data_IF_488891895499
#
_entry.id   IF_488891895499
#
_cell.length_a   1.000
_cell.length_b   1.000
_cell.length_c   1.000
_cell.angle_alpha   90.00
_cell.angle_beta   90.00
_cell.angle_gamma   90.00
#
_symmetry.space_group_name_H-M   'P 1'
#
loop_
_entity.id
_entity.type
_entity.pdbx_description
1 polymer ?
#
# COMPACT_ATOMS: atom_id res chain seq x y z
N UNK A 1 19.47 -8.39 -10.20
CA UNK A 1 19.30 -8.46 -8.80
C UNK A 1 20.11 -9.22 -7.81
N UNK A 2 21.65 -9.46 -8.54
CA UNK A 2 22.50 -9.72 -7.23
C UNK A 2 23.11 -9.04 -6.47
N UNK A 3 23.32 -7.51 -7.07
CA UNK A 3 23.24 -6.57 -5.88
C UNK A 3 22.43 -6.75 -4.77
N UNK A 4 21.03 -6.93 -5.02
CA UNK A 4 20.06 -6.82 -3.82
C UNK A 4 20.61 -7.84 -2.63
N UNK A 5 20.88 -8.94 -3.31
CA UNK A 5 21.31 -10.54 -3.00
C UNK A 5 22.82 -10.16 -1.85
N UNK A 6 23.55 -9.46 -2.49
CA UNK A 6 24.70 -9.36 -2.04
C UNK A 6 24.59 -8.00 -1.11
N UNK A 7 24.19 -7.46 -0.99
CA UNK A 7 23.79 -6.12 0.14
C UNK A 7 22.72 -6.68 1.52
N UNK A 8 21.57 -7.84 1.21
CA UNK A 8 20.74 -8.35 2.52
C UNK A 8 21.71 -9.39 2.58
N UNK A 9 22.92 -10.29 1.97
CA UNK A 9 23.72 -11.34 2.85
C UNK A 9 25.01 -10.31 3.52
N UNK A 10 24.82 -8.93 2.91
CA UNK A 10 26.23 -8.38 3.93
C UNK A 10 25.56 -7.67 5.07
N UNK A 11 24.19 -6.87 4.93
CA UNK A 11 23.74 -5.78 5.72
C UNK A 11 22.73 -6.86 6.85
N UNK A 12 22.05 -7.69 5.76
CA UNK A 12 20.79 -8.61 6.95
C UNK A 12 21.03 -9.83 7.37
N UNK A 13 22.87 -10.28 6.90
CA UNK A 13 23.18 -11.54 7.33
C UNK A 13 22.53 -12.90 6.87
N UNK A 14 21.72 -12.82 6.15
CA UNK A 14 20.57 -13.97 5.60
C UNK A 14 21.32 -13.81 3.76
N UNK A 15 21.54 -15.70 3.22
CA UNK A 15 21.50 -15.57 2.44
C UNK A 15 19.98 -15.47 1.51
N UNK A 16 19.49 -15.10 0.85
CA UNK A 16 18.25 -15.38 0.61
C UNK A 16 17.98 -16.03 -1.13
N UNK A 17 17.54 -16.79 -1.33
CA UNK A 17 17.05 -17.82 -2.72
C UNK A 17 16.24 -16.56 -3.31
N UNK A 18 15.30 -16.29 -2.96
CA UNK A 18 14.58 -15.74 -3.80
C UNK A 18 14.11 -13.76 -2.87
N UNK A 19 13.53 -12.65 -3.49
CA UNK A 19 13.33 -11.53 -2.68
C UNK A 19 12.40 -11.26 -2.64
N UNK A 20 11.18 -11.56 -2.97
CA UNK A 20 9.52 -12.15 -2.81
C UNK A 20 8.97 -13.17 -2.05
N UNK A 21 8.65 -12.40 -0.90
CA UNK A 21 7.73 -13.30 -0.03
C UNK A 21 6.45 -14.07 -0.99
N UNK A 22 6.32 -15.11 -1.03
CA UNK A 22 5.48 -16.02 -1.29
C UNK A 22 4.27 -16.33 -0.69
N UNK A 23 2.99 -16.26 -1.16
CA UNK A 23 1.72 -16.36 -0.99
C UNK A 23 1.58 -17.34 0.16
N UNK A 24 2.37 -18.79 -0.18
CA UNK A 24 2.04 -19.78 0.90
C UNK A 24 3.15 -19.40 2.36
N UNK A 25 4.11 -18.62 2.35
CA UNK A 25 4.45 -17.97 3.57
C UNK A 25 3.54 -17.33 4.16
N UNK A 26 2.90 -15.92 3.29
CA UNK A 26 1.68 -15.33 3.76
C UNK A 26 0.62 -16.14 4.81
N UNK A 27 0.33 -16.92 3.94
CA UNK A 27 -0.80 -17.94 4.12
C UNK A 27 -0.23 -18.57 5.57
N UNK A 28 1.23 -18.93 5.85
CA UNK A 28 1.43 -19.64 7.39
C UNK A 28 1.65 -18.42 7.71
N UNK A 29 1.93 -17.63 7.67
CA UNK A 29 1.95 -16.85 8.71
C UNK A 29 0.48 -16.45 9.54
N UNK A 30 -0.48 -16.46 8.60
CA UNK A 30 -1.77 -15.65 8.74
C UNK A 30 -2.06 -16.83 10.15
N UNK A 31 -2.09 -18.30 9.76
CA UNK A 31 -2.42 -19.21 10.18
C UNK A 31 -1.40 -19.65 11.98
N UNK A 32 -0.03 -18.81 12.19
CA UNK A 32 0.36 -18.63 13.38
C UNK A 32 0.16 -17.45 13.80
N UNK A 33 -0.61 -16.69 13.79
CA UNK A 33 -0.96 -15.75 14.62
C UNK A 33 -2.18 -15.47 15.03
N UNK A 34 -2.95 -15.37 16.44
CA UNK A 34 -4.51 -15.56 17.06
C UNK A 34 -5.10 -14.91 16.33
N UNK A 35 -6.38 -15.54 16.36
CA UNK A 35 -7.40 -15.34 15.60
C UNK A 35 -7.96 -13.44 16.36
N UNK A 36 -7.58 -13.32 17.24
CA UNK A 36 -8.07 -11.93 18.43
C UNK A 36 -7.18 -10.86 18.07
N UNK A 37 -5.84 -11.54 17.99
CA UNK A 37 -5.20 -10.23 16.88
C UNK A 37 -5.30 -9.79 15.52
N UNK A 38 -5.52 -10.78 14.88
CA UNK A 38 -5.91 -10.23 13.21
C UNK A 38 -7.36 -9.29 13.27
N UNK A 39 -7.66 -10.07 14.38
CA UNK A 39 -9.55 -9.28 14.17
C UNK A 39 -9.07 -7.40 15.05
N UNK A 40 -8.12 -7.57 15.59
CA UNK A 40 -7.53 -6.45 15.89
C UNK A 40 -7.33 -5.20 14.95
N UNK A 41 -6.32 -6.00 14.48
CA UNK A 41 -5.60 -5.57 13.22
C UNK A 41 -6.74 -4.87 11.73
N UNK A 42 -7.36 -5.84 11.85
CA UNK A 42 -8.92 -5.37 10.65
C UNK A 42 -9.76 -4.34 11.54
N UNK A 43 -9.86 -4.19 13.22
CA UNK A 43 -10.73 -3.33 13.14
C UNK A 43 -9.37 -1.99 13.13
N UNK A 44 -8.25 -1.73 12.94
CA UNK A 44 -7.31 -0.58 12.93
C UNK A 44 -7.76 -0.38 11.62
N UNK A 45 -7.35 -1.51 10.63
CA UNK A 45 -7.64 -1.17 9.00
C UNK A 45 -8.82 0.02 8.99
N UNK A 46 -10.07 -0.67 8.88
CA UNK A 46 -11.18 -0.61 8.90
C UNK A 46 -11.50 1.37 9.58
N UNK A 47 -10.99 1.65 10.70
CA UNK A 47 -11.23 2.63 11.05
C UNK A 47 -10.42 3.97 10.10
N UNK A 48 -8.86 3.69 10.39
CA UNK A 48 -7.37 4.03 8.91
C UNK A 48 -8.91 4.34 7.55
N UNK A 49 -8.59 3.23 6.69
CA UNK A 49 -9.47 3.00 5.46
C UNK A 49 -10.40 4.10 5.35
N UNK A 50 -11.49 3.79 6.71
CA UNK A 50 -12.81 4.94 6.48
C UNK A 50 -12.31 6.48 6.74
N UNK A 51 -11.49 6.92 7.63
CA UNK A 51 -10.99 8.28 7.88
C UNK A 51 -10.15 8.85 6.34
N UNK A 52 -9.21 8.02 5.86
CA UNK A 52 -8.81 8.54 4.66
C UNK A 52 -9.92 8.53 3.51
N UNK A 53 -10.80 7.82 3.49
CA UNK A 53 -11.66 7.82 2.17
C UNK A 53 -12.18 9.50 2.73
N UNK A 54 -12.77 9.48 3.66
CA UNK A 54 -13.66 10.88 3.85
C UNK A 54 -12.27 12.17 3.34
N UNK A 55 -11.15 11.69 3.15
CA UNK A 55 -10.39 12.89 3.18
C UNK A 55 -9.75 13.16 1.80
N UNK A 56 -10.43 12.11 0.62
CA UNK A 56 -10.38 11.82 -0.52
C UNK A 56 -10.80 13.37 -1.34
N UNK A 57 -9.86 13.99 -2.18
CA UNK A 57 -10.16 14.97 -3.21
C UNK A 57 -10.79 14.23 -4.17
N UNK A 58 -12.19 14.66 -4.48
CA UNK A 58 -12.74 14.03 -6.48
C UNK A 58 -11.79 15.12 -7.43
N UNK A 59 -12.17 15.26 -7.83
CA UNK A 59 -11.67 16.01 -9.54
C UNK A 59 -12.79 16.67 -9.60
N UNK A 60 -12.50 17.99 -10.19
CA UNK A 60 -13.83 19.11 -10.51
C UNK A 60 -13.65 19.79 -11.85
N UNK A 61 -14.75 19.85 -12.59
CA UNK A 61 -14.66 21.41 -13.55
C UNK A 61 -16.34 21.55 -13.35
N UNK A 62 -15.82 23.27 -13.93
CA UNK A 62 -16.81 24.46 -13.31
C UNK A 62 -16.71 25.32 -14.82
N UNK A 63 -17.85 26.19 -15.05
CA UNK A 63 -17.92 27.11 -15.95
C UNK A 63 -17.16 28.39 -15.31
N UNK A 64 -16.52 28.95 -16.22
CA UNK A 64 -15.86 30.10 -16.39
C UNK A 64 -16.61 31.48 -16.69
N UNK A 65 -16.03 31.69 -18.07
CA UNK A 65 -16.20 32.39 -18.90
C UNK A 65 -16.86 31.74 -20.37
N UNK A 66 -17.80 32.84 -21.40
CA UNK A 66 -18.50 31.95 -22.60
C UNK A 66 -17.37 30.89 -23.29
N UNK A 67 -17.65 29.89 -23.25
CA UNK A 67 -16.57 29.01 -23.80
C UNK A 67 -16.12 28.30 -22.78
N UNK A 68 -15.25 28.62 -22.28
CA UNK A 68 -13.97 28.46 -20.76
C UNK A 68 -14.82 27.52 -19.70
N UNK A 69 -14.28 26.46 -19.46
CA UNK A 69 -14.36 25.86 -18.09
C UNK A 69 -12.74 25.94 -17.67
N UNK A 70 -13.16 26.05 -16.25
CA UNK A 70 -11.51 25.73 -14.90
C UNK A 70 -11.73 24.20 -14.69
N UNK A 71 -11.09 23.47 -14.00
CA UNK A 71 -10.61 22.10 -13.17
C UNK A 71 -9.76 21.68 -12.78
N UNK A 72 -10.02 20.85 -11.84
CA UNK A 72 -8.74 20.42 -11.21
C UNK A 72 -9.21 18.67 -11.74
N UNK A 73 -7.98 17.97 -11.87
CA UNK A 73 -7.70 16.54 -12.28
C UNK A 73 -7.06 16.09 -10.88
N UNK A 74 -7.07 15.25 -10.07
CA UNK A 74 -6.74 14.16 -9.18
C UNK A 74 -6.74 12.85 -9.62
N UNK A 75 -5.45 12.30 -9.66
CA UNK A 75 -5.06 10.77 -9.84
C UNK A 75 -4.65 10.56 -8.66
N UNK A 76 -4.22 9.07 -8.80
CA UNK A 76 -3.38 8.69 -7.69
C UNK A 76 -1.71 8.19 -8.35
N UNK A 77 -1.19 8.00 -7.52
CA UNK A 77 0.45 8.17 -8.76
C UNK A 77 0.39 6.08 -8.58
N UNK A 78 1.14 6.14 -9.57
CA UNK A 78 1.37 4.82 -10.36
C UNK A 78 2.12 3.15 -9.59
N UNK A 79 2.51 3.99 -8.52
CA UNK A 79 3.65 3.00 -7.37
C UNK A 79 4.04 3.68 -6.21
N UNK A 80 4.00 2.76 -5.32
CA UNK A 80 4.38 3.73 -3.90
C UNK A 80 5.41 2.27 -3.15
N UNK A 81 6.37 2.28 -2.93
CA UNK A 81 7.19 1.48 -1.94
C UNK A 81 7.23 2.22 -0.91
N UNK A 82 6.67 0.94 0.25
CA UNK A 82 6.41 1.12 1.87
C UNK A 82 7.41 0.03 2.40
#
# INVERSE_FOLDING_TARGET
DQALFDYTKQFDGVQLDRLRVSEAEIDEAFRLVDDDFIQTLQQAKDNIETYHKEQRQNSWIRPFRKDVRLGQQINSIDRVGL
#
